data_IF_812071918556
#
_entry.id   IF_812071918556
#
_cell.length_a   1.000
_cell.length_b   1.000
_cell.length_c   1.000
_cell.angle_alpha   90.00
_cell.angle_beta   90.00
_cell.angle_gamma   90.00
#
_symmetry.space_group_name_H-M   'P 1'
#
loop_
_entity.id
_entity.type
_entity.pdbx_description
1 polymer ?
#
# COMPACT_ATOMS: atom_id res chain seq x y z
N UNK A 1 -0.10 1.34 -24.02
CA UNK A 1 0.24 2.77 -23.14
C UNK A 1 1.37 1.88 -21.81
N UNK A 2 2.18 2.72 -22.26
CA UNK A 2 3.44 2.20 -21.05
C UNK A 2 2.76 2.96 -19.79
N UNK A 3 3.50 2.52 -18.79
CA UNK A 3 3.16 3.42 -17.39
C UNK A 3 4.03 4.66 -17.44
N UNK A 4 5.07 4.73 -18.22
CA UNK A 4 5.37 6.60 -17.99
C UNK A 4 4.22 7.45 -18.70
N UNK A 5 3.25 7.03 -19.85
CA UNK A 5 2.29 7.75 -20.33
C UNK A 5 1.43 7.79 -19.23
N UNK A 6 0.87 7.11 -18.54
CA UNK A 6 -0.21 7.09 -17.69
C UNK A 6 0.46 7.21 -16.01
N UNK A 7 1.71 8.05 -15.91
CA UNK A 7 2.10 8.49 -14.55
C UNK A 7 2.47 10.12 -14.80
N UNK A 8 2.71 10.75 -16.15
CA UNK A 8 2.39 12.21 -16.66
C UNK A 8 1.14 12.68 -16.66
N UNK A 9 0.07 11.34 -17.11
CA UNK A 9 -1.75 12.17 -17.63
C UNK A 9 -2.09 12.16 -16.02
N UNK A 10 -1.53 11.08 -15.22
CA UNK A 10 -1.80 11.14 -13.69
C UNK A 10 -1.44 12.40 -12.93
N UNK A 11 -0.15 12.55 -13.14
CA UNK A 11 0.45 13.92 -12.73
C UNK A 11 0.05 15.00 -13.15
N UNK A 12 -0.32 15.26 -14.38
CA UNK A 12 -1.06 16.40 -14.92
C UNK A 12 -2.79 16.54 -14.51
N UNK A 13 -3.23 15.51 -14.20
CA UNK A 13 -5.10 15.64 -13.58
C UNK A 13 -4.93 15.84 -12.11
N UNK A 14 -3.71 15.49 -11.40
CA UNK A 14 -3.69 15.27 -9.74
C UNK A 14 -3.37 16.94 -10.04
N UNK A 15 -2.24 17.78 -10.63
CA UNK A 15 -1.63 18.92 -10.48
C UNK A 15 -2.96 20.03 -10.94
N UNK A 16 -4.19 19.47 -12.06
CA UNK A 16 -4.90 20.53 -12.12
C UNK A 16 -6.19 20.51 -11.07
N UNK A 17 -6.60 19.41 -10.62
CA UNK A 17 -7.41 18.83 -9.05
C UNK A 17 -6.88 20.09 -8.40
N UNK A 18 -5.68 20.06 -7.72
CA UNK A 18 -4.69 20.43 -6.83
C UNK A 18 -4.96 22.23 -6.98
N UNK A 19 -4.52 22.60 -8.73
CA UNK A 19 -4.74 24.16 -8.48
C UNK A 19 -5.97 24.46 -8.60
N UNK A 20 -7.56 23.75 -8.90
CA UNK A 20 -8.87 24.04 -8.82
C UNK A 20 -8.82 24.16 -7.23
N UNK A 21 -8.20 22.95 -6.33
CA UNK A 21 -8.46 22.65 -5.35
C UNK A 21 -8.00 24.44 -4.28
N UNK A 22 -6.74 25.09 -4.66
CA UNK A 22 -6.12 26.07 -3.82
C UNK A 22 -6.96 27.23 -5.07
N UNK A 23 -7.86 27.06 -5.65
CA UNK A 23 -8.75 28.08 -6.11
C UNK A 23 -9.73 28.37 -5.31
N UNK A 24 -10.47 27.05 -5.19
CA UNK A 24 -11.98 26.98 -4.22
C UNK A 24 -11.05 27.03 -2.74
N UNK A 25 -9.95 27.20 -2.13
CA UNK A 25 -9.73 27.48 -1.02
C UNK A 25 -9.76 29.01 -0.53
N UNK A 26 -9.05 29.67 -1.68
CA UNK A 26 -8.74 31.49 -1.76
C UNK A 26 -10.06 31.73 -1.37
N UNK A 27 -11.25 31.23 -2.57
CA UNK A 27 -12.50 31.57 -2.31
C UNK A 27 -13.09 31.55 -1.53
N UNK A 28 -13.24 30.15 -0.53
CA UNK A 28 -13.99 30.41 0.65
C UNK A 28 -13.42 30.55 1.63
N UNK A 29 -11.97 31.44 1.39
CA UNK A 29 -11.24 32.27 3.15
C UNK A 29 -11.97 33.74 2.37
N UNK A 30 -12.51 34.00 1.59
CA UNK A 30 -13.51 35.05 1.49
C UNK A 30 -14.63 35.12 1.73
N UNK A 31 -15.45 34.06 1.20
CA UNK A 31 -17.34 33.90 1.50
C UNK A 31 -17.66 33.15 2.86
N UNK A 32 -16.56 32.30 3.19
CA UNK A 32 -17.16 31.51 4.00
C UNK A 32 -18.34 30.08 3.46
N UNK A 33 -18.17 30.13 2.29
CA UNK A 33 -19.50 29.83 2.23
C UNK A 33 -19.49 27.75 1.81
N UNK A 34 -20.79 27.29 2.17
CA UNK A 34 -21.25 25.99 2.47
C UNK A 34 -20.65 25.38 1.12
N UNK A 35 -20.88 25.83 0.37
CA UNK A 35 -21.11 25.14 -1.60
C UNK A 35 -19.60 24.77 -1.81
N UNK A 36 -18.99 25.83 -1.57
CA UNK A 36 -17.71 25.93 -1.87
C UNK A 36 -16.70 25.03 -1.12
N UNK A 37 -17.55 24.89 0.38
CA UNK A 37 -16.43 23.83 1.08
C UNK A 37 -17.10 22.27 0.92
N UNK A 38 -18.60 22.56 0.02
CA UNK A 38 -18.67 21.05 -0.58
C UNK A 38 -17.96 20.20 -1.70
N UNK A 39 -17.87 21.47 -2.22
CA UNK A 39 -16.82 21.45 -3.62
C UNK A 39 -15.72 21.09 -3.37
N UNK A 40 -14.85 21.67 -2.51
CA UNK A 40 -13.48 21.33 -2.17
C UNK A 40 -13.98 19.61 -1.45
N UNK A 41 -14.98 19.53 -1.35
CA UNK A 41 -14.92 17.97 -0.73
C UNK A 41 -14.94 17.00 -1.86
N UNK A 42 -15.41 17.36 -2.62
CA UNK A 42 -15.81 16.29 -3.87
C UNK A 42 -14.20 15.98 -4.26
N UNK A 43 -13.38 17.22 -5.40
CA UNK A 43 -12.00 17.64 -5.58
C UNK A 43 -10.95 16.65 -4.55
N UNK A 44 -11.11 16.96 -3.60
CA UNK A 44 -10.60 16.17 -2.52
C UNK A 44 -10.44 14.67 -2.34
N UNK A 45 -11.87 14.14 -2.48
CA UNK A 45 -12.18 12.66 -3.10
C UNK A 45 -11.83 12.25 -3.99
N UNK A 46 -12.27 13.04 -5.45
CA UNK A 46 -11.22 12.50 -6.57
C UNK A 46 -9.65 12.61 -6.13
N UNK A 47 -8.79 13.48 -6.03
CA UNK A 47 -7.61 13.43 -5.85
C UNK A 47 -7.22 12.32 -5.07
N UNK A 48 -7.87 11.74 -3.72
CA UNK A 48 -7.94 10.62 -3.29
C UNK A 48 -7.96 9.61 -4.01
N UNK A 49 -8.88 9.62 -4.82
CA UNK A 49 -9.12 8.11 -5.95
C UNK A 49 -7.99 8.26 -6.83
N UNK A 50 -8.06 9.30 -7.66
CA UNK A 50 -6.88 9.28 -7.98
C UNK A 50 -5.63 8.63 -8.46
N UNK A 51 -4.78 9.08 -6.48
CA UNK A 51 -3.94 8.79 -5.79
C UNK A 51 -4.28 7.10 -5.66
N UNK A 52 -4.99 7.01 -5.24
CA UNK A 52 -5.10 5.39 -5.38
C UNK A 52 -5.44 4.37 -6.29
N UNK A 53 -5.42 4.89 -7.50
CA UNK A 53 -5.70 4.61 -8.82
C UNK A 53 -4.23 4.39 -9.06
N UNK A 54 -3.61 5.62 -9.45
CA UNK A 54 -1.99 5.22 -9.64
C UNK A 54 -1.34 3.84 -8.98
N UNK A 55 -1.73 4.08 -7.44
CA UNK A 55 -0.66 2.83 -6.67
C UNK A 55 -1.45 1.42 -7.15
N UNK A 56 -2.82 1.46 -7.45
CA UNK A 56 -2.71 0.50 -8.28
C UNK A 56 -2.07 -0.02 -9.33
N UNK A 57 -2.36 1.02 -10.39
CA UNK A 57 -1.57 0.77 -11.52
C UNK A 57 0.05 0.12 -11.71
N UNK A 58 0.85 0.87 -10.57
CA UNK A 58 1.97 0.70 -10.24
C UNK A 58 2.33 -0.88 -9.96
N UNK A 59 1.05 -1.17 -9.03
CA UNK A 59 1.03 -3.20 -8.88
C UNK A 59 0.62 -3.74 -10.30
N UNK A 60 0.00 -3.70 -10.44
CA UNK A 60 -0.33 -3.87 -12.44
C UNK A 60 1.09 -3.78 -13.35
N UNK A 61 1.13 -3.38 -13.34
CA UNK A 61 2.77 -2.51 -13.71
C UNK A 61 3.99 -2.79 -13.22
N UNK A 62 3.91 -3.50 -12.43
CA UNK A 62 5.41 -3.51 -11.00
C UNK A 62 6.63 -4.14 -12.18
N UNK A 63 6.42 -5.01 -12.99
CA UNK A 63 7.96 -5.13 -14.21
C UNK A 63 7.96 -4.38 -14.44
N UNK A 64 7.35 -3.25 -15.15
CA UNK A 64 7.97 -2.36 -15.87
C UNK A 64 8.29 -0.97 -15.14
N UNK A 65 7.73 -0.98 -14.13
CA UNK A 65 7.82 -0.04 -12.36
C UNK A 65 9.62 -0.33 -12.15
N UNK A 66 9.87 -2.09 -12.09
CA UNK A 66 11.28 -2.11 -12.33
C UNK A 66 11.87 -1.84 -13.04
N UNK A 67 11.81 -2.43 -14.47
CA UNK A 67 12.45 -2.32 -15.76
C UNK A 67 12.61 -0.64 -15.82
N UNK A 68 11.89 0.47 -15.55
CA UNK A 68 12.02 2.01 -15.47
C UNK A 68 13.66 1.96 -14.09
N UNK A 69 13.60 1.53 -12.85
CA UNK A 69 14.26 1.48 -11.81
C UNK A 69 15.98 0.80 -12.56
N UNK A 70 15.93 -0.26 -13.50
CA UNK A 70 17.10 -1.25 -13.95
C UNK A 70 17.50 -0.12 -15.56
N UNK A 71 16.93 0.25 -15.63
CA UNK A 71 17.47 0.65 -17.36
C UNK A 71 17.56 2.25 -17.80
N UNK A 72 16.51 3.15 -16.96
CA UNK A 72 16.19 4.55 -17.08
C UNK A 72 16.10 5.03 -15.20
N UNK A 73 16.89 4.84 -14.74
CA UNK A 73 16.94 4.94 -13.11
C UNK A 73 16.90 6.91 -13.03
N UNK A 74 17.43 7.77 -14.29
CA UNK A 74 17.26 9.03 -13.92
C UNK A 74 16.08 9.54 -13.95
N UNK A 75 15.41 9.28 -14.98
CA UNK A 75 13.99 8.89 -15.63
C UNK A 75 13.01 8.76 -14.45
N UNK A 76 13.11 7.23 -13.60
CA UNK A 76 12.40 7.35 -12.63
C UNK A 76 12.24 8.37 -11.09
N UNK A 77 13.87 8.85 -11.12
CA UNK A 77 13.98 9.66 -10.15
C UNK A 77 13.52 11.04 -10.35
N UNK A 78 13.21 11.79 -11.73
CA UNK A 78 12.71 13.01 -12.10
C UNK A 78 10.90 12.45 -11.85
N UNK A 79 10.54 11.61 -12.02
CA UNK A 79 8.60 11.09 -11.94
C UNK A 79 9.05 11.50 -9.86
N UNK A 80 9.90 10.68 -9.41
CA UNK A 80 9.79 10.52 -7.76
C UNK A 80 9.77 11.92 -6.99
N UNK A 81 10.49 12.92 -7.91
CA UNK A 81 10.78 14.28 -7.42
C UNK A 81 9.95 15.24 -7.36
N UNK A 82 8.88 15.11 -8.68
CA UNK A 82 7.23 15.30 -8.87
C UNK A 82 6.55 15.77 -7.55
N UNK A 83 6.11 16.72 -7.36
CA UNK A 83 4.92 17.32 -6.81
C UNK A 83 3.80 16.79 -5.96
N UNK A 84 3.40 15.89 -7.52
CA UNK A 84 2.16 15.59 -7.55
C UNK A 84 2.19 13.74 -6.80
N UNK A 85 3.08 13.63 -7.64
CA UNK A 85 3.10 12.16 -8.32
C UNK A 85 4.05 11.06 -7.10
N UNK A 86 5.53 12.19 -7.25
CA UNK A 86 6.27 11.49 -6.26
C UNK A 86 5.70 10.81 -4.69
N UNK A 87 5.10 11.31 -4.03
CA UNK A 87 4.71 11.29 -2.90
C UNK A 87 4.02 10.03 -2.96
N UNK A 88 3.60 9.52 -4.14
CA UNK A 88 2.28 7.84 -4.55
C UNK A 88 3.36 7.05 -4.89
N UNK A 89 4.50 7.65 -5.68
CA UNK A 89 5.38 6.44 -6.42
C UNK A 89 6.50 6.23 -4.65
N UNK A 90 6.82 7.05 -3.93
CA UNK A 90 7.35 6.39 -2.82
C UNK A 90 6.86 5.88 -2.36
N UNK A 91 5.42 5.73 -2.08
CA UNK A 91 5.11 4.27 -1.23
C UNK A 91 5.00 3.32 -1.68
N UNK A 92 5.36 2.89 -3.04
CA UNK A 92 5.26 1.85 -3.10
C UNK A 92 6.83 0.76 -3.84
N UNK A 93 7.91 2.27 -3.97
CA UNK A 93 9.23 1.99 -4.62
C UNK A 93 10.21 0.96 -3.59
N UNK A 94 9.77 0.78 -2.59
CA UNK A 94 10.11 0.02 -1.79
C UNK A 94 9.90 -1.71 -2.36
N UNK A 95 9.18 -2.00 -3.23
CA UNK A 95 8.76 -2.83 -4.21
C UNK A 95 9.98 -3.16 -5.62
N UNK A 96 10.79 -2.18 -5.71
CA UNK A 96 11.95 -2.06 -6.82
C UNK A 96 13.23 -3.09 -5.48
N UNK A 97 13.44 -2.88 -5.09
CA UNK A 97 14.18 -3.52 -4.12
C UNK A 97 14.08 -5.10 -3.94
N UNK A 98 12.88 -5.53 -4.35
CA UNK A 98 12.06 -7.22 -3.84
C UNK A 98 13.35 -7.76 -5.32
N UNK A 99 13.92 -8.73 -4.07
CA UNK A 99 14.49 -10.07 -4.36
C UNK A 99 13.79 -11.24 -4.02
N UNK A 100 13.87 -12.29 -4.87
CA UNK A 100 13.71 -14.02 -4.53
C UNK A 100 14.62 -14.18 -3.27
N UNK A 101 14.30 -14.39 -2.06
CA UNK A 101 15.36 -14.83 -1.28
C UNK A 101 14.35 -16.95 -1.26
N UNK A 102 15.52 -17.64 -1.03
CA UNK A 102 15.33 -18.83 -0.65
C UNK A 102 14.53 -18.93 0.69
N UNK A 103 13.24 -20.00 0.67
CA UNK A 103 12.26 -19.35 1.82
C UNK A 103 12.61 -19.53 3.30
N UNK A 104 14.28 -20.85 3.48
CA UNK A 104 14.46 -20.16 5.12
C UNK A 104 15.51 -19.36 4.98
N UNK A 105 15.65 -19.26 4.45
CA UNK A 105 16.69 -18.14 4.84
C UNK A 105 15.46 -16.56 4.68
N UNK A 106 14.69 -16.66 4.21
CA UNK A 106 13.61 -15.39 4.06
C UNK A 106 12.91 -15.86 5.72
N UNK A 107 12.29 -16.70 6.03
CA UNK A 107 12.15 -17.42 7.58
C UNK A 107 12.65 -16.91 8.64
N UNK A 108 14.13 -16.99 8.55
CA UNK A 108 15.09 -16.44 9.83
C UNK A 108 14.94 -14.97 9.29
N UNK A 109 15.13 -14.22 8.90
CA UNK A 109 15.55 -13.09 8.74
C UNK A 109 13.97 -12.39 9.04
N UNK A 110 12.71 -12.79 8.57
CA UNK A 110 11.33 -12.43 9.20
C UNK A 110 11.27 -12.71 10.79
N UNK A 111 12.11 -14.25 10.95
CA UNK A 111 12.08 -13.62 12.51
C UNK A 111 12.94 -12.86 13.55
N UNK A 112 14.08 -12.44 12.84
CA UNK A 112 15.01 -11.24 13.27
C UNK A 112 13.88 -10.22 12.91
N UNK A 113 13.78 -9.55 11.84
CA UNK A 113 12.39 -8.63 11.63
C UNK A 113 12.04 -8.52 13.00
N UNK A 114 10.96 -9.47 13.11
CA UNK A 114 10.28 -9.64 14.40
C UNK A 114 10.45 -9.36 15.90
N UNK A 115 11.45 -9.77 15.99
CA UNK A 115 12.46 -9.95 16.96
C UNK A 115 12.72 -7.98 17.08
N UNK A 116 13.45 -7.65 16.13
CA UNK A 116 13.31 -6.28 16.15
C UNK A 116 12.42 -5.39 16.40
N UNK A 117 11.25 -5.84 15.73
CA UNK A 117 10.12 -4.98 16.27
C UNK A 117 9.54 -4.78 17.13
N UNK A 118 9.89 -5.92 18.08
CA UNK A 118 9.72 -6.04 19.62
C UNK A 118 10.88 -4.85 20.34
N UNK A 119 12.01 -5.21 19.48
CA UNK A 119 13.05 -3.99 20.78
C UNK A 119 12.64 -2.63 20.73
N UNK A 120 12.42 -2.26 19.39
CA UNK A 120 11.22 -1.00 19.14
C UNK A 120 9.97 -0.69 19.73
N UNK A 121 9.33 -1.56 20.31
CA UNK A 121 8.82 -1.65 21.26
C UNK A 121 9.03 -1.12 22.27
N UNK A 122 9.55 -2.17 22.93
CA UNK A 122 10.30 -2.22 24.42
C UNK A 122 11.18 -0.50 24.29
N UNK A 123 11.83 -0.02 23.00
CA UNK A 123 12.48 0.73 23.23
C UNK A 123 11.53 2.16 23.65
N UNK A 124 10.40 2.22 22.37
CA UNK A 124 9.46 3.58 22.92
C UNK A 124 8.94 3.38 24.29
N UNK A 125 8.89 1.97 24.86
CA UNK A 125 8.25 2.07 26.30
C UNK A 125 9.28 2.92 27.22
N UNK A 126 10.03 1.97 27.39
CA UNK A 126 11.55 2.54 27.86
C UNK A 126 11.80 4.25 27.89
N UNK A 127 11.91 4.67 26.53
CA UNK A 127 11.44 6.34 26.04
C UNK A 127 10.97 7.19 26.66
N UNK A 128 9.54 6.52 27.41
CA UNK A 128 8.70 6.98 27.62
C UNK A 128 8.64 7.20 29.13
N UNK A 129 9.38 6.40 30.09
CA UNK A 129 10.22 6.60 31.23
C UNK A 129 11.52 7.25 31.60
N UNK A 130 12.02 7.26 30.15
CA UNK A 130 13.06 8.06 30.91
C UNK A 130 12.76 9.66 31.20
N UNK A 131 14.24 9.89 32.13
CA UNK A 131 14.85 10.90 32.45
C UNK A 131 15.58 11.54 31.68
N UNK A 132 15.35 13.14 31.44
CA UNK A 132 16.44 13.81 30.80
C UNK A 132 16.62 13.53 29.28
N UNK A 133 17.76 13.88 28.93
CA UNK A 133 18.16 13.84 27.63
C UNK A 133 18.88 12.28 27.26
N UNK A 134 18.55 11.69 25.69
CA UNK A 134 18.72 10.40 25.96
C UNK A 134 20.49 10.04 25.65
N UNK A 135 21.26 9.58 26.11
CA UNK A 135 23.11 9.14 26.18
C UNK A 135 22.36 7.97 24.97
N UNK A 136 22.81 8.11 23.36
CA UNK A 136 22.83 7.53 22.88
C UNK A 136 23.41 6.25 23.03
N UNK A 137 24.63 5.79 23.73
CA UNK A 137 25.82 4.89 23.76
C UNK A 137 24.70 3.82 25.06
N UNK A 138 23.98 4.53 26.12
CA UNK A 138 23.47 3.69 27.15
C UNK A 138 21.98 3.20 26.47
N UNK A 139 21.91 4.30 25.33
CA UNK A 139 20.19 3.56 25.03
C UNK A 139 20.05 2.60 24.10
N UNK A 140 21.38 2.09 22.84
CA UNK A 140 21.74 1.50 21.78
C UNK A 140 22.35 -0.20 23.00
N UNK A 141 22.91 0.53 24.26
CA UNK A 141 23.17 -1.17 24.75
C UNK A 141 22.25 -1.75 24.49
N UNK A 142 21.33 -1.56 25.29
CA UNK A 142 19.99 -2.05 25.34
C UNK A 142 19.18 -2.17 24.25
N UNK A 143 18.94 -1.70 23.36
CA UNK A 143 18.48 -1.45 21.95
C UNK A 143 19.12 -1.62 20.95
N UNK A 144 20.27 -2.57 20.78
CA UNK A 144 21.19 -3.47 19.53
C UNK A 144 20.85 -2.57 17.72
N UNK A 145 18.85 -2.54 17.65
CA UNK A 145 18.31 -2.35 16.60
C UNK A 145 18.32 -0.54 16.28
N UNK A 146 18.71 0.46 17.06
CA UNK A 146 19.17 1.79 16.92
C UNK A 146 20.86 1.83 16.56
N UNK A 147 21.78 0.76 16.77
CA UNK A 147 22.88 1.18 16.23
C UNK A 147 23.14 1.76 14.79
N UNK A 148 23.25 2.87 14.84
CA UNK A 148 24.08 3.37 13.46
C UNK A 148 23.51 4.70 13.41
N UNK A 149 21.81 4.46 14.00
CA UNK A 149 20.89 5.19 14.01
C UNK A 149 20.29 6.38 15.00
N UNK A 150 21.55 6.39 15.79
CA UNK A 150 21.37 7.67 17.06
C UNK A 150 23.11 7.86 16.97
N UNK A 151 22.95 9.43 17.67
CA UNK A 151 24.06 9.91 17.92
C UNK A 151 24.21 11.52 18.98
N UNK A 152 25.33 10.68 19.75
CA UNK A 152 25.11 12.10 20.90
C UNK A 152 24.31 11.51 21.75
N UNK A 153 24.34 12.98 23.22
CA UNK A 153 23.00 13.28 23.06
C UNK A 153 21.53 13.76 22.42
N UNK A 154 20.35 12.89 22.79
CA UNK A 154 19.51 13.34 21.85
C UNK A 154 18.40 13.90 22.73
N UNK A 155 17.60 14.77 22.36
CA UNK A 155 15.67 15.02 22.83
C UNK A 155 15.13 13.67 22.78
N UNK A 156 13.98 13.54 23.59
CA UNK A 156 13.13 12.44 23.46
C UNK A 156 12.49 12.13 22.41
N UNK A 157 12.04 13.75 21.93
CA UNK A 157 11.27 13.52 20.32
C UNK A 157 12.08 13.24 19.18
N UNK A 158 13.33 13.74 19.21
CA UNK A 158 14.13 12.79 18.06
C UNK A 158 14.55 11.52 18.29
N UNK A 159 14.50 10.77 19.20
CA UNK A 159 14.65 9.60 19.65
C UNK A 159 13.71 8.99 19.38
N UNK A 160 12.33 9.32 19.61
CA UNK A 160 10.82 8.94 19.11
C UNK A 160 11.33 8.41 17.59
N UNK A 161 11.40 9.69 17.11
CA UNK A 161 11.05 10.40 15.85
C UNK A 161 12.07 8.91 14.75
N UNK A 162 13.35 8.80 15.47
CA UNK A 162 14.35 7.67 15.01
C UNK A 162 13.69 6.48 15.22
N UNK A 163 13.40 6.26 16.12
CA UNK A 163 12.68 4.69 16.24
C UNK A 163 11.07 4.54 15.05
N UNK A 164 10.49 5.96 14.94
CA UNK A 164 9.49 5.52 14.11
C UNK A 164 10.21 5.25 12.65
N UNK A 165 11.08 5.96 12.26
CA UNK A 165 11.59 5.60 11.17
C UNK A 165 12.43 4.54 10.95
N UNK A 166 13.46 3.81 11.84
CA UNK A 166 14.25 2.71 11.66
C UNK A 166 12.59 1.35 11.70
N UNK A 167 11.54 1.40 12.73
CA UNK A 167 10.11 0.68 12.52
C UNK A 167 9.51 0.55 11.20
N UNK A 168 9.14 2.02 10.65
CA UNK A 168 9.00 1.61 8.72
C UNK A 168 10.15 1.11 8.18
N UNK A 169 10.81 1.14 8.58
CA UNK A 169 12.18 0.72 7.69
C UNK A 169 12.14 -1.31 7.61
N UNK A 170 12.25 -1.32 8.82
CA UNK A 170 11.74 -2.74 9.16
C UNK A 170 10.44 -3.68 8.67
N UNK A 171 9.14 -2.60 8.79
CA UNK A 171 8.27 -3.11 8.16
C UNK A 171 8.22 -3.19 6.57
N UNK A 172 8.80 -2.25 6.19
CA UNK A 172 9.19 -2.57 4.47
C UNK A 172 9.81 -3.98 4.18
N UNK A 173 11.08 -4.29 5.07
CA UNK A 173 11.37 -5.36 5.07
C UNK A 173 10.83 -6.50 5.17
N UNK A 174 10.23 -6.56 6.42
CA UNK A 174 9.27 -7.49 6.76
C UNK A 174 8.23 -7.77 5.36
N UNK A 175 7.67 -6.85 4.83
CA UNK A 175 6.53 -7.11 3.72
C UNK A 175 7.53 -7.45 2.52
N UNK A 176 8.70 -7.54 2.12
CA UNK A 176 9.40 -7.79 1.15
C UNK A 176 9.67 -9.45 1.13
N UNK A 177 9.56 -9.58 2.99
CA UNK A 177 10.17 -11.14 3.08
C UNK A 177 8.90 -11.60 2.90
N UNK A 178 7.77 -11.53 3.42
CA UNK A 178 6.56 -12.07 3.37
C UNK A 178 6.07 -12.42 2.01
N UNK A 179 6.13 -10.97 1.03
CA UNK A 179 6.37 -11.51 -0.17
C UNK A 179 7.13 -12.37 -1.19
N UNK A 180 8.27 -13.21 -0.63
CA UNK A 180 9.11 -13.88 -1.06
C UNK A 180 7.52 -15.62 -0.97
N UNK A 181 8.50 -15.91 -2.03
CA UNK A 181 7.44 -17.32 -2.91
C UNK A 181 6.57 -17.74 -2.22
N UNK A 182 7.17 -18.79 -1.20
CA UNK A 182 6.34 -19.63 0.14
C UNK A 182 5.72 -19.45 1.35
N UNK A 183 6.67 -17.71 1.98
CA UNK A 183 6.02 -17.12 3.32
C UNK A 183 4.81 -15.87 2.60
N UNK A 184 4.50 -15.90 1.02
CA UNK A 184 3.01 -15.24 1.19
C UNK A 184 1.83 -15.85 1.21
N UNK A 185 1.74 -17.17 1.50
CA UNK A 185 0.87 -17.77 2.06
C UNK A 185 0.01 -17.71 3.18
N UNK A 186 1.23 -17.18 4.36
CA UNK A 186 0.89 -16.74 5.28
C UNK A 186 0.32 -15.15 5.55
N UNK A 187 0.14 -14.35 4.83
CA UNK A 187 -0.69 -13.20 4.27
C UNK A 187 -1.98 -13.36 4.00
N UNK A 188 -1.79 -13.78 2.97
CA UNK A 188 -2.81 -14.93 1.98
C UNK A 188 -4.01 -15.39 2.80
N UNK A 189 -3.58 -16.54 3.41
CA UNK A 189 -4.53 -17.22 4.94
C UNK A 189 -5.21 -16.03 5.06
N UNK A 190 -4.41 -15.52 6.10
CA UNK A 190 -5.09 -14.68 7.26
C UNK A 190 -5.86 -13.49 6.64
N UNK A 191 -5.74 -13.21 5.21
CA UNK A 191 -7.00 -12.32 5.14
C UNK A 191 -7.80 -12.96 4.37
N UNK A 192 -7.86 -14.01 3.91
CA UNK A 192 -8.64 -14.62 3.52
C UNK A 192 -9.48 -15.38 4.40
N UNK A 193 -8.88 -15.67 5.56
CA UNK A 193 -9.96 -16.06 6.70
C UNK A 193 -10.71 -15.11 7.31
N UNK A 194 -10.35 -13.79 7.21
CA UNK A 194 -11.27 -12.00 7.80
C UNK A 194 -12.44 -12.57 6.40
N UNK A 195 -11.71 -12.35 5.20
CA UNK A 195 -12.60 -12.04 4.35
C UNK A 195 -13.92 -12.62 4.12
N UNK A 196 -13.92 -14.66 4.47
CA UNK A 196 -14.18 -15.67 4.69
C UNK A 196 -15.59 -15.21 5.83
N UNK A 197 -14.82 -14.69 7.27
CA UNK A 197 -15.66 -14.06 8.50
C UNK A 197 -16.33 -13.14 8.22
N UNK A 198 -15.71 -12.28 7.27
CA UNK A 198 -16.97 -11.18 6.88
C UNK A 198 -18.18 -11.41 5.63
N UNK A 199 -17.74 -12.30 5.28
CA UNK A 199 -18.84 -12.76 4.15
C UNK A 199 -19.97 -13.40 4.78
N UNK A 200 -19.79 -14.19 5.80
CA UNK A 200 -20.60 -14.63 6.91
C UNK A 200 -21.21 -13.59 7.35
N UNK A 201 -20.61 -12.72 8.18
CA UNK A 201 -21.64 -11.52 8.95
C UNK A 201 -22.04 -10.67 8.04
N UNK A 202 -21.65 -10.77 6.44
CA UNK A 202 -22.59 -9.86 5.51
C UNK A 202 -23.97 -10.44 5.15
N UNK A 203 -23.71 -11.76 5.46
CA UNK A 203 -25.38 -12.42 5.08
C UNK A 203 -25.93 -12.28 6.51
N UNK A 204 -25.59 -12.38 7.61
CA UNK A 204 -26.57 -12.35 8.44
C UNK A 204 -26.94 -10.70 8.48
N UNK A 205 -26.01 -9.41 8.13
CA UNK A 205 -26.39 -8.14 8.54
C UNK A 205 -27.58 -7.97 7.00
N UNK A 206 -27.22 -8.87 5.86
CA UNK A 206 -27.93 -8.44 4.92
C UNK A 206 -29.70 -8.87 5.31
N UNK A 207 -29.75 -10.30 6.03
CA UNK A 207 -30.82 -11.14 6.83
C UNK A 207 -31.38 -9.81 7.70
N UNK A 208 -31.12 -9.47 8.27
CA UNK A 208 -31.17 -8.32 9.45
C UNK A 208 -32.24 -7.12 8.87
N UNK A 209 -31.00 -6.42 7.64
CA UNK A 209 -31.34 -5.51 6.87
C UNK A 209 -32.94 -5.96 6.05
N UNK A 210 -33.31 -6.99 5.88
CA UNK A 210 -34.60 -7.69 5.46
C UNK A 210 -35.60 -7.05 6.64
N UNK A 211 -35.35 -7.64 7.44
CA UNK A 211 -35.85 -7.99 9.03
C UNK A 211 -36.39 -5.99 9.15
N UNK A 212 -35.64 -5.49 9.35
CA UNK A 212 -35.57 -4.65 10.12
C UNK A 212 -36.36 -3.64 8.99
N UNK A 213 -36.60 -3.94 7.62
CA UNK A 213 -37.16 -2.97 6.61
C UNK A 213 -39.12 -2.94 7.09
N UNK A 214 -39.83 -2.24 7.19
CA UNK A 214 -41.00 -1.43 7.53
C UNK A 214 -41.06 -1.20 9.18
N UNK A 215 -40.03 -1.58 9.65
CA UNK A 215 -39.86 -1.67 11.04
C UNK A 215 -39.49 -0.35 11.47
N UNK A 216 -39.78 0.86 10.80
CA UNK A 216 -38.88 2.47 11.36
C UNK A 216 -37.77 2.75 11.11
N UNK A 217 -37.68 3.91 10.95
CA UNK A 217 -36.43 4.81 10.32
C UNK A 217 -35.27 4.06 11.72
N UNK A 218 -35.41 3.97 12.42
CA UNK A 218 -34.26 3.75 13.41
C UNK A 218 -33.52 2.58 13.55
N UNK A 219 -34.50 1.63 13.53
CA UNK A 219 -33.80 0.21 13.09
C UNK A 219 -33.38 -0.05 11.86
N UNK A 220 -34.20 0.61 11.13
CA UNK A 220 -33.52 0.41 9.38
C UNK A 220 -32.09 1.33 9.37
N UNK A 221 -31.79 2.55 9.92
CA UNK A 221 -30.60 2.59 9.54
C UNK A 221 -29.32 2.27 10.50
N UNK A 222 -30.18 1.75 11.87
CA UNK A 222 -28.81 0.76 12.31
C UNK A 222 -28.41 -0.43 11.64
N UNK A 223 -29.44 -1.43 11.14
CA UNK A 223 -29.32 -2.23 10.38
C UNK A 223 -28.67 -1.89 8.84
N UNK A 224 -28.75 -0.43 8.35
CA UNK A 224 -28.32 -0.33 6.95
C UNK A 224 -26.96 -0.14 7.70
N UNK A 225 -26.34 1.03 8.85
CA UNK A 225 -24.95 1.24 9.04
C UNK A 225 -24.27 0.18 9.34
N UNK A 226 -25.02 -1.16 9.87
CA UNK A 226 -23.97 -2.09 10.16
C UNK A 226 -23.59 -2.99 9.18
N UNK A 227 -24.36 -3.18 8.04
CA UNK A 227 -24.27 -3.76 6.68
C UNK A 227 -23.11 -3.05 6.02
N UNK A 228 -23.09 -1.88 6.12
CA UNK A 228 -22.41 -0.74 5.26
C UNK A 228 -20.68 -0.91 6.02
N UNK A 229 -20.52 -0.98 7.33
CA UNK A 229 -19.78 -0.92 8.28
C UNK A 229 -19.05 -2.24 7.41
N UNK A 230 -19.46 -3.42 7.56
CA UNK A 230 -19.09 -5.07 7.31
C UNK A 230 -18.43 -4.67 5.51
N UNK A 231 -19.18 -4.03 4.44
CA UNK A 231 -19.11 -4.09 3.49
C UNK A 231 -17.79 -3.46 3.55
N UNK A 232 -17.31 -2.33 4.36
CA UNK A 232 -16.02 -1.27 3.79
C UNK A 232 -15.08 -2.08 4.62
N UNK A 233 -15.24 -2.96 5.76
CA UNK A 233 -14.14 -3.78 6.41
C UNK A 233 -13.74 -4.95 4.79
N UNK A 234 -14.53 -5.91 4.64
CA UNK A 234 -14.66 -6.87 4.00
C UNK A 234 -13.23 -6.22 2.24
N UNK A 235 -14.15 -5.16 2.06
CA UNK A 235 -13.71 -4.43 0.72
C UNK A 235 -12.01 -3.63 1.13
N UNK A 236 -12.05 -3.27 2.56
CA UNK A 236 -10.29 -3.16 2.69
C UNK A 236 -9.26 -4.18 2.56
N UNK A 237 -10.11 -5.73 3.29
CA UNK A 237 -9.19 -6.63 3.37
C UNK A 237 -9.36 -7.31 1.78
N UNK A 238 -10.09 -7.33 0.87
CA UNK A 238 -10.04 -7.65 -0.27
C UNK A 238 -8.64 -6.49 -0.79
N UNK A 239 -8.66 -5.59 -0.74
CA UNK A 239 -8.19 -4.66 -1.58
C UNK A 239 -6.50 -4.80 -0.91
N UNK A 240 -6.16 -5.31 0.55
CA UNK A 240 -4.84 -5.48 0.79
C UNK A 240 -4.36 -6.90 0.18
N UNK A 241 -5.52 -8.17 -0.07
CA UNK A 241 -4.95 -8.73 -0.70
C UNK A 241 -4.92 -9.02 -2.02
N UNK A 242 -5.45 -7.86 -3.09
CA UNK A 242 -4.96 -7.37 -4.18
C UNK A 242 -3.68 -7.00 -4.06
N UNK A 243 -3.12 -6.20 -3.15
CA UNK A 243 -2.21 -5.43 -3.55
C UNK A 243 -0.61 -6.62 -3.03
N UNK A 244 -0.69 -7.64 -1.95
CA UNK A 244 -0.28 -8.81 -2.01
C UNK A 244 -0.02 -9.65 -3.41
N UNK A 245 -1.00 -9.92 -3.67
CA UNK A 245 -0.84 -10.88 -4.82
C UNK A 245 0.10 -10.06 -6.24
N UNK A 246 -0.59 -8.90 -5.94
CA UNK A 246 0.00 -7.84 -7.24
C UNK A 246 1.38 -7.74 -7.33
N UNK A 247 2.29 -7.34 -5.85
CA UNK A 247 2.96 -7.40 -5.42
C UNK A 247 4.37 -8.62 -5.75
N UNK A 248 3.98 -9.59 -6.07
CA UNK A 248 4.08 -10.58 -6.65
C UNK A 248 3.52 -11.54 -7.64
N UNK A 249 4.29 -10.80 -8.98
CA UNK A 249 3.40 -11.11 -10.33
C UNK A 249 3.65 -12.73 -10.69
N UNK A 250 5.09 -13.16 -10.81
CA UNK A 250 5.90 -14.62 -10.60
C UNK A 250 4.85 -15.60 -9.85
N UNK A 251 4.60 -15.74 -8.45
CA UNK A 251 3.62 -15.93 -7.67
C UNK A 251 1.99 -15.82 -8.09
N UNK A 252 1.81 -14.82 -8.99
CA UNK A 252 0.55 -14.86 -9.10
C UNK A 252 0.02 -15.75 -10.23
N UNK A 253 1.18 -15.44 -11.48
CA UNK A 253 1.01 -16.26 -12.64
C UNK A 253 1.12 -17.68 -12.08
N UNK A 254 1.61 -18.25 -11.14
CA UNK A 254 1.59 -19.87 -10.66
C UNK A 254 0.53 -20.24 -10.05
N UNK A 255 -0.19 -19.57 -9.27
CA UNK A 255 -1.46 -19.52 -8.83
C UNK A 255 -2.31 -19.75 -9.90
N UNK A 256 -2.72 -19.08 -11.29
CA UNK A 256 -3.43 -19.19 -12.41
C UNK A 256 -2.70 -20.29 -13.61
N UNK A 257 -1.79 -20.58 -13.21
CA UNK A 257 -1.56 -22.21 -14.26
C UNK A 257 -1.83 -23.55 -13.46
N UNK A 258 -1.57 -23.09 -12.11
CA UNK A 258 -1.89 -24.45 -10.90
C UNK A 258 -3.61 -24.52 -11.47
N UNK A 259 -4.04 -25.00 -12.17
CA UNK A 259 -5.80 -25.47 -12.47
C UNK A 259 -6.02 -26.21 -10.78
N UNK A 260 -5.20 -26.60 -10.14
CA UNK A 260 -5.80 -27.87 -8.80
C UNK A 260 -5.35 -27.84 -7.82
N UNK A 261 -4.42 -26.50 -7.25
CA UNK A 261 -4.33 -26.42 -5.81
C UNK A 261 -5.27 -26.19 -4.68
N UNK A 262 -6.52 -26.34 -4.91
CA UNK A 262 -8.16 -26.11 -4.45
C UNK A 262 -8.64 -27.06 -5.23
N UNK A 263 -9.05 -27.75 -4.40
CA UNK A 263 -9.55 -29.00 -4.69
C UNK A 263 -10.98 -29.03 -5.17
N UNK A 264 -11.32 -29.76 -6.27
CA UNK A 264 -12.59 -29.22 -6.82
C UNK A 264 -14.09 -29.32 -6.16
N UNK A 265 -14.16 -29.57 -4.42
CA UNK A 265 -15.04 -29.29 -3.72
C UNK A 265 -14.74 -27.74 -3.02
N UNK A 266 -13.92 -26.85 -3.52
CA UNK A 266 -13.58 -25.91 -2.70
C UNK A 266 -13.71 -24.51 -4.11
N UNK A 267 -13.77 -24.78 -5.31
CA UNK A 267 -14.11 -23.66 -5.84
C UNK A 267 -15.07 -23.19 -5.87
N UNK A 268 -14.86 -21.11 -5.40
CA UNK A 268 -16.14 -20.46 -5.67
C UNK A 268 -15.95 -19.33 -5.48
N UNK A 269 -15.07 -18.86 -4.84
CA UNK A 269 -14.74 -17.26 -4.40
C UNK A 269 -13.47 -16.60 -4.46
N UNK A 270 -12.37 -17.75 -4.42
CA UNK A 270 -10.58 -17.10 -4.19
C UNK A 270 -10.28 -17.06 -5.94
N UNK A 271 -10.60 -18.24 -6.54
CA UNK A 271 -10.26 -18.44 -8.01
C UNK A 271 -10.93 -17.29 -8.65
N UNK A 272 -12.14 -17.25 -8.52
CA UNK A 272 -12.64 -15.85 -9.29
C UNK A 272 -12.22 -14.33 -8.71
N UNK A 273 -11.96 -14.19 -7.17
CA UNK A 273 -11.22 -12.91 -6.66
C UNK A 273 -9.78 -12.69 -7.32
N UNK A 274 -8.76 -14.03 -7.80
CA UNK A 274 -7.83 -14.17 -8.98
C UNK A 274 -7.80 -14.11 -10.12
N UNK A 275 -8.56 -14.38 -10.58
CA UNK A 275 -9.26 -14.07 -12.30
C UNK A 275 -9.09 -12.70 -12.72
N UNK A 276 -9.99 -12.30 -11.38
CA UNK A 276 -9.94 -10.56 -12.23
C UNK A 276 -8.53 -9.95 -11.34
N UNK A 277 -7.68 -10.52 -11.52
CA UNK A 277 -5.82 -10.03 -11.04
C UNK A 277 -4.80 -10.06 -11.81
N UNK A 278 -4.81 -9.50 -13.40
CA UNK A 278 -4.14 -9.76 -14.22
C UNK A 278 -3.35 -9.20 -14.37
N UNK A 279 -1.69 -9.06 -13.27
CA UNK A 279 -0.62 -8.30 -14.21
C UNK A 279 -0.80 -7.97 -15.54
N UNK A 280 -0.13 -6.84 -15.94
CA UNK A 280 0.87 -6.39 -17.14
C UNK A 280 1.60 -7.27 -17.73
N UNK A 281 1.57 -8.00 -19.00
CA UNK A 281 3.07 -8.99 -19.25
C UNK A 281 4.00 -8.01 -19.67
N UNK A 282 4.93 -7.72 -19.54
CA UNK A 282 6.08 -6.79 -20.23
C UNK A 282 7.35 -7.81 -21.05
N UNK A 283 7.21 -7.81 -22.51
CA UNK A 283 8.43 -8.73 -22.54
C UNK A 283 9.61 -7.52 -22.81
N UNK A 284 10.74 -7.49 -22.10
CA UNK A 284 11.47 -6.61 -21.56
C UNK A 284 12.05 -6.23 -22.81
N UNK A 285 12.62 -6.87 -24.04
CA UNK A 285 13.36 -6.37 -25.12
C UNK A 285 12.36 -5.51 -25.63
N UNK A 286 11.20 -5.65 -26.03
CA UNK A 286 10.00 -5.03 -27.12
C UNK A 286 9.54 -3.33 -25.95
N UNK A 287 9.75 -3.67 -24.54
CA UNK A 287 9.52 -2.49 -24.12
C UNK A 287 10.54 -1.52 -23.49
N UNK A 288 11.92 -1.87 -23.89
CA UNK A 288 13.39 -0.96 -24.18
C UNK A 288 12.95 -0.68 -25.52
N UNK A 289 12.85 -1.26 -26.52
CA UNK A 289 12.97 -0.49 -28.22
C UNK A 289 11.82 0.63 -27.93
N UNK A 290 10.89 -0.12 -27.41
CA UNK A 290 9.38 1.49 -27.34
C UNK A 290 9.81 2.31 -26.34
N UNK A 291 10.45 2.18 -25.35
CA UNK A 291 10.97 3.38 -24.41
C UNK A 291 12.16 4.32 -25.19
N UNK A 292 13.26 3.42 -25.81
CA UNK A 292 14.04 4.16 -26.68
C UNK A 292 13.92 5.28 -27.59
N UNK A 293 12.62 4.31 -28.48
CA UNK A 293 11.75 5.09 -29.22
C UNK A 293 10.77 6.41 -28.75
N UNK A 294 10.79 6.72 -28.00
CA UNK A 294 9.85 7.36 -27.04
C UNK A 294 10.72 8.67 -26.53
N UNK A 295 11.83 8.14 -25.57
CA UNK A 295 12.43 8.97 -25.26
C UNK A 295 13.80 9.73 -26.27
N UNK A 296 14.00 9.23 -27.65
CA UNK A 296 14.58 9.73 -28.90
C UNK A 296 13.31 11.22 -29.88
N UNK A 297 12.32 10.58 -29.18
CA UNK A 297 11.74 11.60 -30.12
C UNK A 297 11.21 12.59 -29.24
N UNK A 298 11.82 12.88 -27.76
CA UNK A 298 11.48 14.21 -27.03
C UNK A 298 12.80 14.84 -27.01
N UNK A 299 13.98 14.22 -27.50
CA UNK A 299 15.03 15.29 -28.05
C UNK A 299 15.23 15.63 -29.13
N UNK A 300 14.42 15.70 -30.40
CA UNK A 300 14.40 16.09 -31.69
C UNK A 300 12.82 17.70 -31.69
#
# INVERSE_FOLDING_TARGET
MLLIEYLEDAAEKIRSLTMKLRKLDRHYRRCYDRDVRREMGIVKKEIKKLKSEVKYELLLNLEEFRYLDKYFPELLKTFMEDEYIGPVLEKKSWLLHYKSIPPREAAMRLEQVKRWRLQLREATKTLNEWVGTVRSRAFVATFPVLRGHMKGEMEKDEVREIIRKVDKLLLKEGWLLLISDSLIKIPISKYMNKIQLLKSQEIYAVADLRKAKGKGTVKETRALRRLEKIRKRKHHYENMLKQILLSNPSYLRSLKRKKNWLSREQRGAFDKFIEGLTPHKVKEMAWLDEMKKKLKIEEE
#
